data_IF_439176040807
#
_entry.id   IF_439176040807
#
_cell.length_a   1.000
_cell.length_b   1.000
_cell.length_c   1.000
_cell.angle_alpha   90.00
_cell.angle_beta   90.00
_cell.angle_gamma   90.00
#
_symmetry.space_group_name_H-M   'P 1'
#
loop_
_entity.id
_entity.type
_entity.pdbx_description
1 polymer ?
#
# COMPACT_ATOMS: atom_id res chain seq x y z
N UNK A 1 41.75 43.71 9.09
CA UNK A 1 41.91 42.51 8.86
C UNK A 1 41.88 42.00 10.43
N UNK A 2 40.65 40.40 10.93
CA UNK A 2 40.23 39.88 9.87
C UNK A 2 38.49 39.28 10.17
N UNK A 3 37.55 39.71 9.73
CA UNK A 3 35.80 38.74 10.36
C UNK A 3 35.80 37.34 9.36
N UNK A 4 36.03 36.57 10.87
CA UNK A 4 35.44 35.42 10.82
C UNK A 4 34.00 34.98 11.26
N UNK A 5 32.87 35.19 10.07
CA UNK A 5 31.55 35.08 10.40
C UNK A 5 31.39 33.53 10.22
N UNK A 6 31.40 32.51 11.31
CA UNK A 6 30.91 31.31 11.08
C UNK A 6 29.68 30.89 10.97
N UNK A 7 29.69 30.83 9.48
CA UNK A 7 28.34 30.51 8.68
C UNK A 7 28.13 28.47 8.26
N UNK A 8 27.85 28.47 9.90
CA UNK A 8 27.81 26.96 9.92
C UNK A 8 25.84 27.13 10.15
N UNK A 9 25.24 26.21 9.24
CA UNK A 9 24.04 26.25 8.84
C UNK A 9 23.45 25.40 10.00
N UNK A 10 23.38 26.22 11.32
CA UNK A 10 22.52 25.34 11.94
C UNK A 10 21.00 24.81 11.90
N UNK A 11 21.12 23.74 11.90
CA UNK A 11 19.59 22.65 11.42
C UNK A 11 19.23 22.71 13.12
N UNK A 12 18.02 24.05 13.16
CA UNK A 12 17.71 24.43 14.31
C UNK A 12 15.91 23.19 13.99
N UNK A 13 16.24 21.99 14.98
CA UNK A 13 15.45 21.01 14.67
C UNK A 13 14.13 21.97 15.02
N UNK A 14 13.21 21.87 14.02
CA UNK A 14 11.69 22.30 14.56
C UNK A 14 10.90 21.42 15.64
N UNK A 15 11.13 21.04 17.08
CA UNK A 15 10.34 19.74 17.52
C UNK A 15 8.83 20.05 16.95
N UNK A 16 8.18 21.17 17.47
CA UNK A 16 6.58 20.69 17.05
C UNK A 16 6.10 20.55 15.60
N UNK A 17 7.15 20.75 14.80
CA UNK A 17 7.05 19.98 13.54
C UNK A 17 7.17 18.46 13.57
N UNK A 18 7.94 17.59 13.87
CA UNK A 18 8.51 16.64 14.33
C UNK A 18 7.43 15.74 15.10
N UNK A 19 6.79 16.47 16.17
CA UNK A 19 5.97 16.11 17.12
C UNK A 19 4.48 15.85 16.36
N UNK A 20 4.31 16.55 15.69
CA UNK A 20 3.21 16.67 14.05
C UNK A 20 3.47 15.71 13.39
N UNK A 21 4.31 15.36 12.87
CA UNK A 21 4.28 13.84 12.10
C UNK A 21 4.94 12.73 13.06
N UNK A 22 5.15 13.05 14.15
CA UNK A 22 5.05 11.69 14.85
C UNK A 22 3.77 11.06 15.37
N UNK A 23 3.13 11.74 16.08
CA UNK A 23 1.33 11.91 16.23
C UNK A 23 0.65 11.28 15.11
N UNK A 24 0.88 12.28 14.10
CA UNK A 24 0.49 11.78 12.48
C UNK A 24 -0.03 10.68 12.16
N UNK A 25 1.57 10.30 12.21
CA UNK A 25 1.96 8.86 11.74
C UNK A 25 1.68 7.47 12.91
N UNK A 26 1.31 7.88 14.34
CA UNK A 26 0.87 6.78 14.81
C UNK A 26 -0.59 6.95 15.04
N UNK A 27 -1.29 8.09 14.57
CA UNK A 27 -2.85 8.10 13.96
C UNK A 27 -3.05 6.76 13.00
N UNK A 28 -2.04 7.45 12.08
CA UNK A 28 -2.80 6.41 11.09
C UNK A 28 -2.25 4.60 10.70
N UNK A 29 -1.43 4.49 11.39
CA UNK A 29 -0.82 3.01 12.33
C UNK A 29 -2.13 2.78 12.98
N UNK A 30 -2.46 3.52 14.01
CA UNK A 30 -3.75 3.17 14.90
C UNK A 30 -5.19 3.20 13.90
N UNK A 31 -5.21 4.06 12.85
CA UNK A 31 -6.21 3.79 12.07
C UNK A 31 -6.47 2.82 11.21
N UNK A 32 -5.20 2.50 10.83
CA UNK A 32 -5.14 1.07 9.87
C UNK A 32 -5.59 0.02 10.41
N UNK A 33 -4.79 -0.30 11.63
CA UNK A 33 -5.06 -1.33 13.03
C UNK A 33 -6.32 -1.51 12.86
N UNK A 34 -6.79 -0.30 13.92
CA UNK A 34 -8.56 -0.53 13.94
C UNK A 34 -9.51 -0.98 12.83
N UNK A 35 -9.52 -0.56 11.47
CA UNK A 35 -9.75 -0.78 10.43
C UNK A 35 -9.73 -2.15 9.48
N UNK A 36 -8.61 -2.77 10.59
CA UNK A 36 -8.58 -4.38 9.72
C UNK A 36 -8.27 -5.03 11.11
N UNK A 37 -8.91 -4.60 12.42
CA UNK A 37 -9.28 -5.12 13.51
C UNK A 37 -9.68 -6.12 13.69
N UNK A 38 -10.97 -6.28 12.46
CA UNK A 38 -12.04 -6.87 12.76
C UNK A 38 -11.15 -8.70 12.11
N UNK A 39 -10.69 -8.67 10.82
CA UNK A 39 -9.85 -9.52 10.26
C UNK A 39 -9.34 -10.14 10.87
N UNK A 40 -8.36 -9.25 11.78
CA UNK A 40 -7.42 -10.05 12.62
C UNK A 40 -7.43 -10.96 13.30
N UNK A 41 -8.89 -10.38 14.34
CA UNK A 41 -9.96 -11.00 15.43
C UNK A 41 -10.44 -12.16 15.06
N UNK A 42 -11.34 -11.54 13.81
CA UNK A 42 -12.73 -13.36 13.27
C UNK A 42 -11.50 -13.84 12.06
N UNK A 43 -10.97 -13.62 11.30
CA UNK A 43 -10.54 -14.41 9.96
C UNK A 43 -10.96 -12.95 8.58
N UNK A 44 -10.48 -13.70 7.93
CA UNK A 44 -10.98 -13.23 6.57
C UNK A 44 -12.62 -13.58 6.47
N UNK A 45 -13.24 -12.06 5.35
CA UNK A 45 -14.90 -12.31 5.24
C UNK A 45 -15.12 -13.43 4.10
N UNK A 46 -15.41 -14.57 4.25
CA UNK A 46 -14.88 -15.57 3.15
C UNK A 46 -16.28 -15.20 2.05
N UNK A 47 -17.32 -14.39 2.41
CA UNK A 47 -18.66 -13.79 2.15
C UNK A 47 -18.50 -13.11 1.15
N UNK A 48 -17.22 -12.09 1.06
CA UNK A 48 -16.66 -10.97 0.07
C UNK A 48 -16.57 -11.96 -1.41
N UNK A 49 -17.00 -11.27 -2.46
CA UNK A 49 -17.09 -11.07 -3.63
C UNK A 49 -15.80 -12.47 -4.33
N UNK A 50 -14.25 -11.67 -3.80
CA UNK A 50 -13.20 -11.74 -4.19
C UNK A 50 -12.34 -12.49 -3.68
N UNK A 51 -12.45 -12.82 -2.32
CA UNK A 51 -11.49 -13.12 -1.57
C UNK A 51 -11.03 -14.48 -1.29
N UNK A 52 -12.19 -15.17 -1.95
CA UNK A 52 -11.48 -17.15 -1.94
C UNK A 52 -10.94 -17.17 -3.41
N UNK A 53 -10.84 -16.26 -4.41
CA UNK A 53 -10.43 -16.27 -5.09
C UNK A 53 -8.92 -15.65 -4.99
N UNK A 54 -8.68 -14.89 -3.96
CA UNK A 54 -7.50 -14.17 -3.76
C UNK A 54 -6.67 -15.01 -3.20
N UNK A 55 -7.52 -15.85 -1.88
CA UNK A 55 -7.09 -16.72 -0.57
C UNK A 55 -6.06 -18.18 -1.75
N UNK A 56 -6.85 -18.49 -2.31
CA UNK A 56 -6.42 -19.41 -3.58
C UNK A 56 -5.36 -19.08 -4.54
N UNK A 57 -5.65 -18.20 -5.36
CA UNK A 57 -4.38 -17.45 -5.96
C UNK A 57 -3.10 -17.57 -5.03
N UNK A 58 -3.07 -16.69 -4.44
CA UNK A 58 -1.73 -16.61 -2.73
C UNK A 58 -1.51 -17.30 -2.58
N UNK A 59 -2.47 -18.54 -2.26
CA UNK A 59 -1.50 -20.03 -1.96
C UNK A 59 -0.86 -20.70 -3.01
N UNK A 60 -1.01 -20.39 -4.25
CA UNK A 60 -0.38 -21.49 -5.32
C UNK A 60 0.67 -20.28 -5.90
N UNK A 61 0.27 -19.23 -5.83
CA UNK A 61 2.11 -18.21 -6.18
C UNK A 61 3.12 -18.11 -5.37
N UNK A 62 2.66 -18.63 -3.74
CA UNK A 62 3.68 -18.59 -2.67
C UNK A 62 3.98 -19.57 -3.27
N UNK A 63 3.38 -20.94 -3.12
CA UNK A 63 3.95 -22.08 -2.99
C UNK A 63 4.97 -22.33 -4.51
N UNK A 64 4.79 -21.76 -5.01
CA UNK A 64 5.55 -21.69 -6.94
C UNK A 64 7.34 -20.93 -6.42
N UNK A 65 6.84 -19.38 -5.70
CA UNK A 65 7.92 -18.95 -5.05
C UNK A 65 8.34 -19.45 -4.05
N UNK A 66 8.22 -20.54 -3.38
CA UNK A 66 8.56 -21.26 -2.40
C UNK A 66 9.95 -22.68 -3.36
N UNK A 67 9.25 -22.72 -4.57
CA UNK A 67 9.98 -24.19 -5.51
C UNK A 67 10.91 -22.85 -6.54
N UNK A 68 11.19 -21.87 -6.38
CA UNK A 68 12.04 -21.25 -6.80
C UNK A 68 11.90 -20.33 -8.23
N UNK A 69 10.02 -20.84 -8.50
CA UNK A 69 9.69 -19.90 -9.88
C UNK A 69 9.00 -18.83 -9.33
N UNK A 70 10.14 -18.04 -9.56
CA UNK A 70 10.44 -16.32 -9.14
C UNK A 70 9.34 -15.48 -10.06
N UNK A 71 8.92 -16.16 -11.63
CA UNK A 71 7.62 -15.68 -12.01
C UNK A 71 6.43 -16.53 -12.37
N UNK A 72 5.47 -16.61 -11.58
CA UNK A 72 4.51 -17.20 -11.68
C UNK A 72 3.53 -16.27 -12.38
N UNK A 73 3.53 -17.69 -13.96
CA UNK A 73 2.60 -17.19 -14.95
C UNK A 73 1.47 -18.10 -14.77
N UNK A 74 1.46 -19.23 -14.48
CA UNK A 74 1.07 -19.98 -14.75
C UNK A 74 0.48 -21.19 -13.44
N UNK A 75 -0.71 -20.84 -12.51
CA UNK A 75 -1.22 -21.43 -11.03
C UNK A 75 -1.33 -22.81 -11.36
N UNK A 76 -0.11 -23.84 -11.23
CA UNK A 76 -0.63 -25.06 -11.87
C UNK A 76 -1.58 -26.03 -10.98
N UNK A 77 -1.85 -25.35 -9.85
CA UNK A 77 -2.79 -25.95 -8.70
C UNK A 77 -4.38 -25.82 -8.52
N UNK A 78 -4.30 -24.66 -9.16
CA UNK A 78 -5.86 -24.02 -9.27
C UNK A 78 -7.00 -24.96 -10.38
N UNK A 79 -7.97 -24.74 -10.62
CA UNK A 79 -8.96 -25.20 -11.37
C UNK A 79 -8.83 -26.40 -11.19
N UNK A 80 -8.98 -27.60 -9.82
CA UNK A 80 -8.83 -28.94 -9.90
C UNK A 80 -7.58 -29.59 -10.10
N UNK A 81 -6.54 -28.38 -10.24
CA UNK A 81 -5.54 -29.32 -10.97
C UNK A 81 -5.17 -28.83 -12.53
N UNK A 82 -6.01 -28.50 -13.36
CA UNK A 82 -5.35 -28.19 -14.39
C UNK A 82 -4.89 -26.41 -14.62
N UNK A 83 -4.96 -25.79 -13.39
CA UNK A 83 -4.36 -24.56 -13.78
C UNK A 83 -5.19 -23.73 -14.41
N UNK A 84 -4.32 -22.24 -14.07
CA UNK A 84 -4.97 -21.17 -14.95
C UNK A 84 -4.10 -20.50 -15.03
N UNK A 85 -3.70 -19.27 -16.24
CA UNK A 85 -2.87 -18.32 -17.05
C UNK A 85 -2.98 -16.85 -15.54
N UNK A 86 -4.03 -16.74 -14.82
CA UNK A 86 -4.51 -15.60 -14.44
C UNK A 86 -2.91 -14.24 -13.99
N UNK A 87 -1.97 -14.92 -13.66
CA UNK A 87 -0.63 -13.90 -13.49
C UNK A 87 -0.32 -13.55 -15.20
N UNK A 88 -1.10 -13.81 -15.85
CA UNK A 88 -0.57 -13.43 -17.30
C UNK A 88 -1.50 -12.04 -17.46
N UNK A 89 -2.05 -11.95 -16.90
CA UNK A 89 -3.11 -10.78 -17.38
C UNK A 89 -3.28 -9.94 -16.02
N UNK A 90 -3.17 -10.63 -14.79
CA UNK A 90 -3.63 -10.19 -13.02
C UNK A 90 -2.18 -9.21 -12.91
N UNK A 91 -2.13 -8.25 -12.23
CA UNK A 91 -0.75 -7.76 -12.16
C UNK A 91 -0.32 -8.27 -10.23
N UNK A 92 0.86 -8.68 -10.53
CA UNK A 92 1.50 -9.82 -9.77
C UNK A 92 1.61 -9.35 -8.16
N UNK A 93 1.95 -7.65 -8.50
CA UNK A 93 2.62 -7.32 -7.55
C UNK A 93 2.60 -7.37 -5.99
N UNK A 94 1.15 -7.62 -5.60
CA UNK A 94 0.41 -7.68 -4.42
C UNK A 94 0.69 -9.19 -4.01
N UNK A 95 1.10 -10.41 -5.00
CA UNK A 95 0.95 -11.69 -4.54
C UNK A 95 2.57 -12.12 -4.31
N UNK A 96 3.37 -11.48 -4.86
CA UNK A 96 4.55 -10.83 -4.24
C UNK A 96 4.63 -10.76 -2.77
N UNK A 97 4.20 -9.50 -2.54
CA UNK A 97 4.10 -8.85 -1.19
C UNK A 97 4.01 -9.96 -0.03
N UNK A 98 2.58 -10.64 -0.72
CA UNK A 98 1.80 -11.76 0.54
C UNK A 98 2.39 -12.96 0.06
N UNK A 99 3.32 -13.27 -0.83
CA UNK A 99 4.28 -15.01 -0.49
C UNK A 99 5.92 -14.32 0.46
N UNK A 100 6.19 -12.72 0.58
CA UNK A 100 6.74 -13.22 1.25
C UNK A 100 6.64 -12.84 2.75
N UNK A 101 5.60 -12.75 3.15
CA UNK A 101 5.37 -12.40 4.29
C UNK A 101 4.75 -14.31 4.66
N UNK A 102 4.16 -14.68 4.12
CA UNK A 102 4.23 -16.06 3.73
C UNK A 102 4.96 -17.14 4.33
N UNK A 103 6.24 -16.44 3.32
CA UNK A 103 7.73 -17.47 3.77
C UNK A 103 8.07 -16.84 5.48
N UNK A 104 7.63 -15.62 6.08
CA UNK A 104 8.15 -15.61 7.19
C UNK A 104 7.47 -16.35 8.45
N UNK A 105 6.40 -17.08 7.95
CA UNK A 105 4.96 -18.27 8.35
C UNK A 105 4.25 -17.42 8.68
N UNK A 106 3.11 -16.61 8.71
CA UNK A 106 2.19 -15.82 8.47
C UNK A 106 1.08 -17.15 7.93
N UNK A 107 -0.02 -17.39 8.32
CA UNK A 107 -0.67 -18.60 7.93
C UNK A 107 -1.47 -17.66 7.01
N UNK A 108 -2.77 -18.10 5.97
CA UNK A 108 -2.69 -17.19 4.75
C UNK A 108 -4.29 -15.92 4.99
N UNK A 109 -4.89 -16.19 6.21
CA UNK A 109 -6.04 -15.37 6.38
C UNK A 109 -5.16 -14.31 6.81
N UNK A 110 -3.95 -14.10 7.70
CA UNK A 110 -3.57 -13.46 8.44
C UNK A 110 -2.37 -12.72 7.56
N UNK A 111 -2.26 -13.03 6.05
CA UNK A 111 -1.52 -13.08 5.27
C UNK A 111 -2.28 -11.53 4.68
N UNK A 112 -3.68 -12.05 4.10
CA UNK A 112 -4.63 -11.60 3.44
C UNK A 112 -4.88 -10.20 4.14
N UNK A 113 -5.31 -10.17 5.81
CA UNK A 113 -5.51 -9.62 6.20
C UNK A 113 -4.34 -8.15 6.85
N UNK A 114 -2.98 -8.99 6.52
CA UNK A 114 -2.10 -7.90 6.40
C UNK A 114 -1.96 -7.10 5.42
N UNK A 115 -2.04 -7.67 4.26
CA UNK A 115 -1.68 -6.55 2.99
C UNK A 115 -3.14 -6.14 3.27
N UNK A 116 -4.47 -6.27 2.92
CA UNK A 116 -5.47 -4.89 3.72
C UNK A 116 -4.87 -4.01 4.18
N UNK A 117 -4.35 -4.29 5.77
CA UNK A 117 -3.84 -3.65 6.22
C UNK A 117 -2.43 -2.40 5.93
N UNK A 118 -1.96 -3.01 4.74
CA UNK A 118 -0.68 -2.33 3.92
C UNK A 118 -1.51 -1.49 3.20
N UNK A 119 -2.67 -1.82 2.65
CA UNK A 119 -3.58 -1.19 0.98
C UNK A 119 -4.07 0.19 1.94
N UNK A 120 -4.18 0.04 2.93
CA UNK A 120 -5.08 1.03 4.09
C UNK A 120 -4.16 2.08 4.45
N UNK A 121 -2.76 1.60 5.14
CA UNK A 121 -1.61 2.39 5.19
C UNK A 121 -0.81 3.16 3.97
N UNK A 122 -0.56 2.46 2.64
CA UNK A 122 -0.33 2.82 1.89
C UNK A 122 -0.96 3.83 1.30
N UNK A 123 -2.41 3.96 1.60
CA UNK A 123 -3.44 4.99 0.90
C UNK A 123 -3.65 6.15 2.04
N UNK A 124 -3.27 5.79 2.67
CA UNK A 124 -3.27 7.08 3.91
C UNK A 124 -1.98 7.84 3.71
N UNK A 125 -0.65 7.21 3.84
CA UNK A 125 0.95 7.61 3.80
C UNK A 125 0.89 8.92 2.18
N UNK A 126 -0.07 7.49 1.11
CA UNK A 126 -0.06 8.42 -0.42
C UNK A 126 -0.83 9.77 -0.22
N UNK A 127 -1.88 9.90 0.28
CA UNK A 127 -2.66 10.61 0.39
C UNK A 127 -1.63 12.20 1.13
N UNK A 128 -0.90 11.87 2.63
CA UNK A 128 -0.08 12.59 3.20
C UNK A 128 0.75 13.13 2.35
N UNK A 129 1.41 12.12 1.81
CA UNK A 129 2.58 12.67 0.64
C UNK A 129 1.96 14.04 -0.06
N UNK A 130 0.92 13.58 -0.84
CA UNK A 130 0.56 14.42 -1.83
C UNK A 130 -0.19 15.73 -1.16
N UNK A 131 -0.77 15.69 -0.07
CA UNK A 131 -1.51 16.52 0.74
C UNK A 131 -0.69 17.77 0.88
N UNK A 132 0.49 17.31 1.92
CA UNK A 132 1.48 18.12 2.46
C UNK A 132 1.88 19.03 1.47
N UNK A 133 2.00 18.79 -0.21
CA UNK A 133 2.88 19.66 -0.70
C UNK A 133 1.61 20.87 -1.17
N UNK A 134 0.08 20.70 -0.93
CA UNK A 134 -1.07 21.57 -0.77
C UNK A 134 -1.44 22.05 0.01
N UNK A 135 -1.91 21.54 1.75
CA UNK A 135 -2.40 22.06 2.05
C UNK A 135 -1.80 22.22 3.37
N UNK A 136 -0.56 21.81 4.01
CA UNK A 136 0.17 21.65 4.79
C UNK A 136 0.21 20.83 5.62
N UNK A 137 0.86 20.36 6.73
CA UNK A 137 0.91 18.62 7.73
C UNK A 137 -0.64 18.48 7.92
N UNK A 138 -1.09 19.33 8.98
CA UNK A 138 -1.87 18.64 9.72
C UNK A 138 -3.68 18.44 9.05
N UNK A 139 -3.62 19.12 7.88
CA UNK A 139 -4.76 18.95 7.01
C UNK A 139 -4.48 17.52 6.34
N UNK A 140 -3.26 17.63 5.51
CA UNK A 140 -2.58 16.53 4.75
C UNK A 140 -3.21 15.12 5.98
N UNK A 141 -3.09 14.97 7.06
CA UNK A 141 -3.25 13.69 7.79
C UNK A 141 -4.45 13.76 8.13
N UNK A 142 -5.48 14.69 8.31
CA UNK A 142 -6.52 14.75 8.35
C UNK A 142 -7.36 14.22 6.93
N UNK A 143 -6.91 14.53 5.51
CA UNK A 143 -7.52 14.12 4.91
C UNK A 143 -7.23 12.98 4.48
N UNK A 144 -5.52 12.12 5.01
CA UNK A 144 -5.11 10.88 5.03
C UNK A 144 -5.93 9.65 5.69
N UNK A 145 -6.42 10.11 6.77
CA UNK A 145 -7.75 9.36 7.80
C UNK A 145 -8.93 9.56 7.15
N UNK A 146 -9.29 10.30 6.49
CA UNK A 146 -10.76 10.15 5.48
C UNK A 146 -10.10 9.30 4.39
N UNK A 147 -9.36 9.27 3.41
CA UNK A 147 -9.24 8.51 2.72
C UNK A 147 -8.61 7.25 2.95
N UNK A 148 -8.03 7.09 4.10
CA UNK A 148 -8.24 5.23 4.85
C UNK A 148 -9.37 5.29 5.31
N UNK A 149 -10.39 5.87 5.28
CA UNK A 149 -11.69 5.36 5.62
C UNK A 149 -12.61 5.69 4.65
N UNK A 150 -12.44 5.75 3.53
CA UNK A 150 -13.26 6.86 1.83
C UNK A 150 -14.11 5.34 1.79
N UNK A 151 -15.71 5.06 1.56
CA UNK A 151 -16.23 4.36 1.67
C UNK A 151 -15.79 3.42 0.00
N UNK A 152 -15.15 3.82 -0.81
CA UNK A 152 -15.15 3.30 -1.83
C UNK A 152 -14.15 2.34 -1.08
N UNK A 153 -12.88 2.59 -0.50
CA UNK A 153 -11.73 1.70 0.18
C UNK A 153 -12.37 0.76 0.97
N UNK A 154 -13.16 1.08 2.38
CA UNK A 154 -14.02 0.15 2.87
C UNK A 154 -14.63 -0.93 2.16
N UNK A 155 -15.65 -0.33 1.34
CA UNK A 155 -16.01 -1.29 0.56
C UNK A 155 -15.28 -2.68 -0.69
N UNK A 156 -13.92 -1.74 -1.09
CA UNK A 156 -13.52 -3.13 -1.52
C UNK A 156 -12.48 -4.13 -0.49
N UNK A 157 -12.27 -3.25 0.92
CA UNK A 157 -11.83 -4.30 1.70
C UNK A 157 -12.80 -5.12 1.98
N UNK A 158 -14.13 -4.89 2.70
CA UNK A 158 -15.04 -6.02 3.76
C UNK A 158 -16.24 -6.03 2.54
N UNK A 159 -16.79 -5.58 1.64
CA UNK A 159 -17.89 -5.99 0.66
C UNK A 159 -17.15 -7.00 -0.78
N UNK A 160 -16.35 -5.99 -0.87
CA UNK A 160 -15.51 -7.29 -2.18
C UNK A 160 -14.47 -7.97 -2.21
N UNK A 161 -14.12 -8.02 -0.70
CA UNK A 161 -12.12 -8.68 -0.60
C UNK A 161 -11.20 -8.26 -2.08
N UNK A 162 -11.53 -7.20 -2.73
CA UNK A 162 -10.77 -6.65 -3.96
C UNK A 162 -8.98 -6.24 -3.93
N UNK A 163 -8.22 -7.25 -3.85
CA UNK A 163 -7.19 -7.20 -2.98
C UNK A 163 -6.29 -6.26 -3.80
N UNK A 164 -6.07 -6.63 -5.17
CA UNK A 164 -5.29 -5.64 -6.24
C UNK A 164 -6.45 -4.09 -5.88
N UNK A 165 -7.61 -3.87 -6.32
CA UNK A 165 -7.75 -2.75 -6.61
C UNK A 165 -8.12 -1.94 -4.95
N UNK A 166 -7.91 -2.52 -3.94
CA UNK A 166 -7.02 -1.76 -2.55
C UNK A 166 -5.67 -1.25 -2.57
N UNK A 167 -5.14 -1.64 -3.12
CA UNK A 167 -3.73 -1.33 -3.89
C UNK A 167 -3.90 -0.16 -4.63
N UNK A 168 -4.39 -0.28 -5.80
CA UNK A 168 -4.38 0.41 -6.97
C UNK A 168 -4.83 1.37 -6.19
N UNK A 169 -5.77 1.91 -5.07
CA UNK A 169 -5.98 3.62 -4.72
C UNK A 169 -4.68 3.90 -3.83
N UNK A 170 -4.06 2.99 -3.60
CA UNK A 170 -2.44 3.94 -3.44
C UNK A 170 -2.18 4.90 -4.45
N UNK A 171 -2.28 4.31 -5.58
CA UNK A 171 -1.35 4.92 -6.69
C UNK A 171 -1.97 5.81 -7.03
N UNK A 172 -3.84 6.44 -6.49
CA UNK A 172 -4.24 7.75 -6.76
C UNK A 172 -3.24 8.79 -6.81
N UNK A 173 -3.57 9.28 -5.12
CA UNK A 173 -2.56 10.05 -4.71
C UNK A 173 -1.03 10.41 -4.71
N UNK A 174 -0.44 9.14 -4.98
CA UNK A 174 1.18 8.87 -5.49
C UNK A 174 1.26 10.11 -6.94
N UNK A 175 0.33 9.27 -7.79
CA UNK A 175 0.11 9.64 -9.18
C UNK A 175 -0.50 11.21 -9.51
N UNK A 176 -1.12 11.40 -8.82
CA UNK A 176 -1.06 12.91 -8.75
C UNK A 176 -0.34 14.10 -7.88
N UNK A 177 0.85 13.64 -7.00
CA UNK A 177 1.87 14.10 -7.01
C UNK A 177 3.52 13.85 -7.91
N UNK A 178 2.93 13.08 -8.43
CA UNK A 178 4.01 13.07 -9.56
C UNK A 178 3.83 13.48 -10.72
N UNK A 179 2.60 13.73 -10.77
CA UNK A 179 2.52 14.49 -12.58
C UNK A 179 2.43 15.61 -11.74
N UNK A 180 1.97 16.54 -10.56
CA UNK A 180 2.65 17.61 -10.14
C UNK A 180 3.79 17.91 -10.45
N UNK A 181 4.59 16.79 -10.10
CA UNK A 181 6.26 17.41 -9.91
C UNK A 181 6.71 17.18 -11.36
N UNK A 182 6.09 16.41 -12.23
CA UNK A 182 6.64 16.59 -13.46
C UNK A 182 6.38 17.41 -14.63
N UNK A 183 5.41 18.18 -13.85
CA UNK A 183 4.73 19.48 -14.74
C UNK A 183 5.76 20.91 -14.20
N UNK A 184 6.05 20.54 -12.84
CA UNK A 184 7.31 21.76 -12.19
C UNK A 184 8.53 21.69 -12.71
N UNK A 185 8.83 20.36 -12.87
CA UNK A 185 10.55 19.37 -12.76
C UNK A 185 10.29 18.45 -14.08
N UNK A 186 11.41 18.58 -15.35
CA UNK A 186 11.51 17.74 -16.19
C UNK A 186 12.28 16.59 -15.94
N UNK A 187 13.10 15.88 -14.80
CA UNK A 187 13.42 14.87 -14.20
C UNK A 187 12.31 13.95 -13.81
N UNK A 188 11.53 14.57 -13.21
CA UNK A 188 10.18 13.84 -12.76
C UNK A 188 9.46 12.98 -13.63
N UNK A 189 9.47 13.49 -14.76
CA UNK A 189 8.58 13.07 -16.37
C UNK A 189 9.15 11.62 -16.21
N UNK A 190 10.42 10.88 -16.25
CA UNK A 190 11.22 9.59 -16.07
C UNK A 190 10.50 8.68 -15.23
N UNK A 191 10.22 9.18 -13.20
CA UNK A 191 9.41 8.40 -12.76
C UNK A 191 7.86 8.47 -12.81
N UNK A 192 7.19 9.83 -13.46
CA UNK A 192 5.74 9.47 -13.81
C UNK A 192 5.76 7.98 -15.13
N UNK A 193 6.70 8.22 -15.77
CA UNK A 193 6.32 7.48 -16.82
C UNK A 193 6.64 5.45 -16.32
N UNK A 194 7.29 5.64 -15.25
CA UNK A 194 7.24 4.56 -14.47
C UNK A 194 6.14 4.12 -14.25
N UNK A 195 5.20 4.82 -13.76
CA UNK A 195 4.21 4.78 -13.04
C UNK A 195 3.35 4.67 -13.73
N UNK A 196 2.91 5.05 -15.27
CA UNK A 196 1.31 5.26 -15.97
C UNK A 196 2.23 3.35 -17.05
N UNK A 197 3.21 2.62 -16.22
CA UNK A 197 3.05 1.05 -16.94
C UNK A 197 2.87 0.26 -16.30
N UNK A 198 2.60 0.98 -14.68
CA UNK A 198 2.55 -0.60 -13.84
C UNK A 198 0.56 -0.39 -13.48
#
# INVERSE_FOLDING_TARGET
>A
MIRNSDNSPSISLNVRSYLIDVVGIIALVIAAAAIQAYMFRNGVIFQSHDIATHIMWLQHFSKQIAEGIWYPRWLAGTNYGYGSPDFVFYPPLVYYLGSFLRLSGLDIQKTIATLFLLASLGSGFSFYLYGRTKWGKITSYLGALAYMTSPYLVLNIYTRGALAEAFALIWIPLGLLLTDKAIAQPRWRVILAIFLVF
#
